data_IF_801457400586
#
_entry.id   IF_801457400586
#
_cell.length_a   1.000
_cell.length_b   1.000
_cell.length_c   1.000
_cell.angle_alpha   90.00
_cell.angle_beta   90.00
_cell.angle_gamma   90.00
#
_symmetry.space_group_name_H-M   'P 1'
#
loop_
_entity.id
_entity.type
_entity.pdbx_description
1 polymer ?
#
# COMPACT_ATOMS: atom_id res chain seq x y z
N UNK A 1 -5.62 6.86 -5.76
CA UNK A 1 -4.04 7.01 -5.82
C UNK A 1 -3.82 5.56 -4.82
N UNK A 2 -2.31 4.70 -5.30
CA UNK A 2 -2.67 3.77 -4.13
C UNK A 2 -1.26 4.61 -3.60
N UNK A 3 -1.57 4.79 -1.92
CA UNK A 3 -1.14 5.24 -1.32
C UNK A 3 0.26 4.47 -0.91
N UNK A 4 0.21 3.17 -1.30
CA UNK A 4 1.67 2.42 -1.21
C UNK A 4 2.53 2.38 -1.84
N UNK A 5 2.72 3.24 -3.15
CA UNK A 5 3.53 3.89 -4.05
C UNK A 5 4.07 5.09 -3.67
N UNK A 6 3.06 6.09 -2.72
CA UNK A 6 3.73 7.11 -2.64
C UNK A 6 4.19 7.07 -0.94
N UNK A 7 4.63 5.61 -0.73
CA UNK A 7 5.24 5.21 1.13
C UNK A 7 6.79 5.91 0.49
N UNK A 8 7.18 5.83 -0.70
CA UNK A 8 8.50 6.20 -0.79
C UNK A 8 8.92 7.76 -1.04
N UNK A 9 7.96 8.57 -1.05
CA UNK A 9 8.35 10.20 -0.95
C UNK A 9 8.20 10.70 0.17
N UNK A 10 8.67 10.16 1.25
CA UNK A 10 8.82 10.79 2.35
C UNK A 10 7.34 11.88 3.53
N UNK A 11 8.13 12.77 3.76
CA UNK A 11 7.48 13.91 4.34
C UNK A 11 6.00 14.10 3.68
N UNK A 12 6.09 14.05 2.44
CA UNK A 12 4.38 14.25 1.82
C UNK A 12 3.12 13.17 2.02
N UNK A 13 3.61 11.62 2.29
CA UNK A 13 3.04 11.09 2.43
C UNK A 13 2.48 10.99 3.92
N UNK A 14 3.22 11.24 4.65
CA UNK A 14 2.71 11.53 6.44
C UNK A 14 1.84 12.76 6.40
N UNK A 15 1.35 13.43 5.25
CA UNK A 15 0.64 14.40 5.63
C UNK A 15 -0.89 14.76 4.80
N UNK A 16 -1.15 13.85 4.05
CA UNK A 16 -2.08 13.52 3.33
C UNK A 16 -3.36 13.08 3.28
N UNK A 17 -3.34 12.20 5.04
CA UNK A 17 -4.84 11.81 5.06
C UNK A 17 -5.45 13.37 6.16
N UNK A 18 -4.40 14.14 6.59
CA UNK A 18 -5.04 14.76 8.00
C UNK A 18 -4.54 16.37 7.89
N UNK A 19 -3.55 16.55 7.19
CA UNK A 19 -3.14 18.31 6.45
C UNK A 19 -3.43 18.17 5.01
N UNK A 20 -3.28 19.71 4.73
CA UNK A 20 -3.42 20.08 3.43
C UNK A 20 -2.11 20.47 3.22
N UNK A 21 -1.42 19.93 2.22
CA UNK A 21 -0.02 20.02 1.43
C UNK A 21 -0.08 20.45 -0.01
N UNK A 22 1.13 20.99 -0.30
CA UNK A 22 1.69 21.49 -1.50
C UNK A 22 1.46 19.52 -2.28
N UNK A 23 1.05 19.30 -3.44
CA UNK A 23 1.18 18.14 -4.28
C UNK A 23 2.12 17.47 -4.63
N UNK A 24 2.42 16.24 -5.01
CA UNK A 24 3.16 15.95 -5.10
C UNK A 24 3.45 14.83 -6.50
N UNK A 25 4.49 14.85 -7.35
CA UNK A 25 3.88 14.09 -8.58
C UNK A 25 3.02 15.06 -9.78
N UNK A 26 1.81 14.38 -9.81
CA UNK A 26 0.62 14.79 -10.79
C UNK A 26 -0.13 15.27 -10.06
N UNK A 27 -0.30 15.45 -8.46
CA UNK A 27 -1.27 16.20 -8.05
C UNK A 27 -0.73 17.28 -7.37
N UNK A 28 -1.36 18.45 -7.79
CA UNK A 28 -0.96 19.84 -7.92
C UNK A 28 -1.57 20.67 -6.17
N UNK A 29 -2.02 19.84 -5.51
CA UNK A 29 -2.33 20.15 -3.92
C UNK A 29 -3.16 19.11 -3.64
N UNK A 30 -3.15 18.54 -2.46
CA UNK A 30 -3.36 17.78 -1.29
C UNK A 30 -4.10 18.29 -0.03
N UNK A 31 -5.55 17.65 -0.07
CA UNK A 31 -6.23 18.25 0.97
C UNK A 31 -6.13 17.28 2.12
N UNK A 32 -6.42 17.55 3.49
CA UNK A 32 -6.95 17.07 4.38
C UNK A 32 -8.17 16.30 4.48
N UNK A 33 -8.34 15.12 4.98
CA UNK A 33 -9.70 14.19 4.37
C UNK A 33 -10.90 14.93 5.60
N UNK A 34 -10.14 16.07 6.46
CA UNK A 34 -11.38 16.48 7.37
C UNK A 34 -11.57 17.70 6.36
N UNK A 35 -11.48 17.87 6.01
CA UNK A 35 -11.69 19.21 5.03
C UNK A 35 -12.36 18.48 3.74
N UNK A 36 -13.01 17.51 3.14
CA UNK A 36 -13.37 16.79 2.16
C UNK A 36 -14.91 17.39 2.03
N UNK A 37 -16.07 17.29 3.13
CA UNK A 37 -17.41 17.97 3.78
C UNK A 37 -17.11 19.49 2.60
N UNK A 38 -16.20 20.56 3.51
CA UNK A 38 -15.88 21.64 3.19
C UNK A 38 -15.90 21.90 1.82
N UNK A 39 -14.75 20.95 1.31
CA UNK A 39 -14.29 21.23 -0.28
C UNK A 39 -15.13 21.18 -1.15
N UNK A 40 -16.68 19.82 -1.07
CA UNK A 40 -17.78 19.48 -1.55
C UNK A 40 -18.89 20.85 -1.36
N UNK A 41 -18.89 21.17 -0.56
CA UNK A 41 -19.22 22.47 -0.78
C UNK A 41 -19.40 23.36 -1.00
N UNK A 42 -17.62 23.90 -1.41
CA UNK A 42 -17.49 24.87 -2.56
C UNK A 42 -17.21 24.48 -3.98
N UNK A 43 -16.72 22.76 -4.41
CA UNK A 43 -17.19 22.22 -5.43
C UNK A 43 -17.53 21.19 -5.16
N UNK A 44 -18.78 20.91 -6.01
CA UNK A 44 -19.83 19.40 -6.06
C UNK A 44 -18.61 18.61 -6.41
N UNK A 45 -18.59 17.65 -5.63
CA UNK A 45 -18.12 16.31 -6.31
C UNK A 45 -18.88 15.01 -6.93
N UNK A 46 -18.68 14.70 -8.09
CA UNK A 46 -19.08 14.02 -9.12
C UNK A 46 -19.64 12.70 -8.56
N UNK A 47 -18.01 12.16 -7.47
CA UNK A 47 -17.72 10.80 -7.55
C UNK A 47 -16.45 10.93 -6.23
N UNK A 48 -16.87 10.16 -5.31
CA UNK A 48 -15.55 9.57 -4.38
C UNK A 48 -15.08 8.49 -5.27
N UNK A 49 -13.52 8.25 -4.56
CA UNK A 49 -12.87 7.23 -4.92
C UNK A 49 -11.64 6.63 -3.55
N UNK A 50 -11.68 6.28 -2.97
CA UNK A 50 -11.02 5.73 -2.35
C UNK A 50 -9.96 4.53 -2.62
N UNK A 51 -8.64 4.78 -2.79
CA UNK A 51 -7.88 4.65 -3.38
C UNK A 51 -7.39 2.94 -2.65
N UNK A 52 -5.99 2.88 -3.11
CA UNK A 52 -5.77 1.50 -3.17
C UNK A 52 -4.59 1.69 -1.30
N UNK A 53 -4.26 0.66 -0.94
CA UNK A 53 -3.44 0.43 0.55
C UNK A 53 -4.10 -0.34 1.17
N UNK A 54 -3.10 -0.65 2.16
CA UNK A 54 -3.72 -1.52 3.49
C UNK A 54 -4.64 -0.39 4.61
N UNK A 55 -6.16 0.23 4.22
CA UNK A 55 -6.34 1.39 4.65
C UNK A 55 -7.88 1.00 5.42
N UNK A 56 -8.31 -0.40 4.99
CA UNK A 56 -9.13 -1.29 5.75
C UNK A 56 -9.12 -1.87 6.69
N UNK A 57 -9.03 -0.81 7.90
CA UNK A 57 -9.30 -1.39 9.19
C UNK A 57 -8.99 0.00 10.57
N UNK A 58 -9.37 -0.66 11.53
CA UNK A 58 -9.50 0.28 12.48
C UNK A 58 -8.26 0.69 13.34
N UNK A 59 -6.61 -0.13 13.85
CA UNK A 59 -5.49 0.54 13.96
C UNK A 59 -5.26 1.81 13.69
N UNK A 60 -4.84 2.65 14.33
CA UNK A 60 -4.12 3.44 14.31
C UNK A 60 -2.80 3.29 14.32
N UNK A 61 -1.82 4.31 13.33
CA UNK A 61 -0.35 4.27 12.93
C UNK A 61 -0.23 5.47 13.79
N UNK A 62 1.55 5.29 14.91
CA UNK A 62 2.42 6.37 15.04
C UNK A 62 3.39 7.09 13.72
N UNK A 63 3.22 7.83 13.40
CA UNK A 63 3.98 8.77 12.71
C UNK A 63 4.83 10.18 13.44
N UNK A 64 5.93 10.43 12.58
CA UNK A 64 6.48 11.95 12.98
C UNK A 64 6.04 12.70 12.08
N UNK A 65 5.32 13.95 13.09
CA UNK A 65 4.63 15.02 12.34
C UNK A 65 6.01 15.97 11.96
N UNK A 66 5.65 16.98 11.39
CA UNK A 66 6.62 18.44 10.39
C UNK A 66 7.49 18.89 12.37
N UNK A 67 6.89 19.00 12.79
CA UNK A 67 7.66 19.44 14.54
C UNK A 67 8.53 18.16 15.24
N UNK A 68 8.60 16.76 14.39
CA UNK A 68 9.37 15.56 15.15
C UNK A 68 8.62 14.95 15.80
N UNK A 69 7.48 15.35 16.47
CA UNK A 69 6.77 14.99 17.20
C UNK A 69 6.19 13.25 16.33
N UNK A 70 5.77 12.02 17.58
CA UNK A 70 5.09 11.25 17.44
C UNK A 70 3.60 11.46 17.50
N UNK A 71 3.03 11.80 16.39
CA UNK A 71 1.35 11.58 16.25
C UNK A 71 0.47 10.53 15.79
N UNK A 72 -0.15 9.42 16.52
CA UNK A 72 -1.39 8.87 16.02
C UNK A 72 -1.96 8.78 15.10
N UNK A 73 -2.53 8.23 13.95
CA UNK A 73 -3.37 8.76 12.96
C UNK A 73 -4.54 7.49 12.59
N UNK A 74 -5.63 7.90 12.80
CA UNK A 74 -6.72 6.89 13.07
C UNK A 74 -6.58 6.66 11.16
N UNK A 75 -6.47 5.58 11.07
CA UNK A 75 -6.70 5.38 9.20
C UNK A 75 -7.94 5.49 8.74
N UNK A 76 -8.54 4.42 10.40
CA UNK A 76 -10.06 4.19 9.21
C UNK A 76 -11.23 5.38 8.69
N UNK A 77 -10.39 7.42 9.56
CA UNK A 77 -10.92 8.00 8.86
C UNK A 77 -10.85 8.12 7.25
N UNK A 78 -9.81 7.34 6.59
CA UNK A 78 -9.25 7.41 5.03
C UNK A 78 -10.10 6.60 4.32
N UNK A 79 -11.57 5.28 4.64
CA UNK A 79 -12.64 4.71 3.92
C UNK A 79 -13.75 5.39 4.75
N UNK A 80 -13.93 5.45 5.91
CA UNK A 80 -14.79 5.89 7.05
C UNK A 80 -15.26 7.29 6.25
N UNK A 81 -14.96 8.61 6.35
CA UNK A 81 -15.32 9.51 6.13
C UNK A 81 -15.25 9.93 4.74
N UNK A 82 -15.07 9.27 3.60
CA UNK A 82 -15.41 9.00 2.04
C UNK A 82 -16.88 9.11 2.74
N UNK A 83 -17.26 7.36 3.00
CA UNK A 83 -18.89 6.84 2.83
C UNK A 83 -19.45 7.84 3.14
N UNK A 84 -19.67 7.93 4.20
CA UNK A 84 -20.56 8.67 5.08
C UNK A 84 -20.34 10.00 4.18
N UNK A 85 -19.52 10.64 3.53
CA UNK A 85 -19.60 11.97 3.00
C UNK A 85 -20.78 11.61 1.25
N UNK A 86 -20.15 10.89 0.99
CA UNK A 86 -20.55 10.05 -0.08
C UNK A 86 -22.41 9.69 -0.06
N UNK A 87 -22.53 9.15 1.21
CA UNK A 87 -23.99 8.62 1.75
C UNK A 87 -24.88 10.43 1.88
N UNK A 88 -24.02 11.09 2.84
CA UNK A 88 -24.48 12.10 3.15
C UNK A 88 -25.42 13.27 1.64
N UNK A 89 -24.71 12.82 0.53
CA UNK A 89 -24.52 14.08 -0.22
C UNK A 89 -25.38 13.04 -1.53
N UNK A 90 -25.34 11.97 -1.36
CA UNK A 90 -26.14 11.16 -2.92
C UNK A 90 -24.76 11.04 -3.50
N UNK A 91 -23.63 11.09 -3.17
CA UNK A 91 -22.53 11.07 -4.17
C UNK A 91 -21.97 9.75 -4.48
N UNK A 92 -21.88 9.02 -5.02
CA UNK A 92 -21.10 7.55 -5.96
C UNK A 92 -20.11 7.37 -5.44
N UNK A 93 -19.43 6.52 -4.50
CA UNK A 93 -18.34 5.90 -3.34
C UNK A 93 -18.19 4.77 -4.16
N UNK A 94 -16.75 4.80 -4.57
CA UNK A 94 -16.08 3.54 -5.20
C UNK A 94 -14.75 3.70 -4.66
N UNK A 95 -15.02 2.13 -4.29
CA UNK A 95 -13.65 1.58 -4.19
C UNK A 95 -12.80 0.69 -4.26
N UNK A 96 -11.69 1.48 -5.04
CA UNK A 96 -10.62 0.87 -6.38
C UNK A 96 -9.56 0.65 -5.21
N UNK A 97 -9.70 -1.17 -5.08
CA UNK A 97 -8.92 -1.79 -5.08
C UNK A 97 -7.66 -1.72 -3.08
N UNK A 98 -8.92 -1.24 -2.19
CA UNK A 98 -8.15 -0.91 -1.14
C UNK A 98 -7.72 -2.70 -0.18
N UNK A 99 -7.06 -2.93 0.65
CA UNK A 99 -6.97 -3.71 0.76
C UNK A 99 -7.49 -3.67 2.87
N UNK A 100 -8.08 -5.29 3.05
CA UNK A 100 -8.54 -5.01 4.44
C UNK A 100 -7.35 -5.97 5.05
N UNK A 101 -6.41 -5.61 5.80
CA UNK A 101 -5.66 -6.28 6.41
C UNK A 101 -6.01 -7.41 7.81
N UNK A 102 -7.41 -7.08 8.33
CA UNK A 102 -7.57 -7.97 9.51
C UNK A 102 -9.17 -8.13 9.41
N UNK A 103 -9.66 -8.88 10.11
CA UNK A 103 -10.83 -9.43 9.98
C UNK A 103 -11.38 -8.54 11.35
N UNK A 104 -13.04 -8.17 11.03
CA UNK A 104 -13.29 -7.13 12.08
C UNK A 104 -14.11 -7.81 13.02
N UNK A 105 -14.42 -7.35 14.41
CA UNK A 105 -14.35 -7.70 15.30
C UNK A 105 -15.75 -6.87 16.33
N UNK A 106 -16.67 -7.60 17.19
CA UNK A 106 -17.44 -6.68 17.78
C UNK A 106 -17.73 -5.25 17.31
N UNK A 107 -17.82 -4.30 17.91
CA UNK A 107 -18.23 -2.81 17.36
C UNK A 107 -17.31 -2.89 15.70
N UNK A 108 -16.41 -3.18 15.44
CA UNK A 108 -15.70 -3.13 14.02
C UNK A 108 -16.88 -3.76 13.31
N UNK A 109 -17.73 -4.68 13.23
CA UNK A 109 -18.58 -5.60 12.47
C UNK A 109 -19.89 -4.25 12.26
N UNK A 110 -19.96 -3.60 13.29
CA UNK A 110 -21.36 -2.99 13.21
C UNK A 110 -20.90 -1.19 12.25
N UNK A 111 -19.93 -1.32 12.43
CA UNK A 111 -19.49 0.28 11.97
C UNK A 111 -19.18 -0.59 10.23
N UNK A 112 -18.10 -1.50 10.37
CA UNK A 112 -18.24 -1.70 8.53
C UNK A 112 -19.45 -1.77 7.82
N UNK A 113 -20.59 -2.69 9.09
CA UNK A 113 -21.87 -3.21 8.10
C UNK A 113 -22.49 -1.68 7.49
N UNK A 114 -22.44 -0.77 8.34
CA UNK A 114 -23.03 0.54 8.42
C UNK A 114 -22.35 1.44 7.10
N UNK A 115 -21.38 1.14 7.13
CA UNK A 115 -20.51 2.28 5.92
C UNK A 115 -20.06 1.19 4.56
N UNK A 116 -20.06 0.02 4.42
CA UNK A 116 -19.69 -0.89 3.32
C UNK A 116 -21.16 -1.04 2.94
N UNK A 117 -22.16 -1.31 3.31
CA UNK A 117 -23.62 -1.34 2.64
C UNK A 117 -23.99 -0.25 1.64
N UNK A 118 -23.06 1.05 1.49
CA UNK A 118 -23.31 1.73 0.83
C UNK A 118 -22.83 2.28 0.28
N UNK A 119 -21.31 1.52 -0.39
CA UNK A 119 -20.47 1.62 -1.74
C UNK A 119 -20.69 1.29 -2.91
N UNK A 120 -20.83 2.06 -3.56
CA UNK A 120 -21.38 2.05 -5.13
C UNK A 120 -20.63 1.04 -5.92
N UNK A 121 -19.38 0.96 -5.89
CA UNK A 121 -18.64 0.14 -6.32
C UNK A 121 -17.51 -0.14 -5.54
N UNK A 122 -16.95 -1.88 -5.46
CA UNK A 122 -16.05 -1.91 -4.11
C UNK A 122 -15.62 -3.00 -4.86
N UNK A 123 -14.24 -2.80 -5.10
CA UNK A 123 -12.95 -4.04 -5.46
C UNK A 123 -11.94 -4.21 -4.57
N UNK A 124 -11.32 -5.29 -3.78
CA UNK A 124 -9.81 -4.92 -3.24
C UNK A 124 -8.75 -6.06 -4.69
N UNK A 125 -7.75 -5.78 -3.60
CA UNK A 125 -6.64 -6.63 -4.67
C UNK A 125 -6.55 -8.15 -3.96
N UNK A 126 -6.95 -8.79 -3.06
CA UNK A 126 -6.76 -10.14 -2.88
C UNK A 126 -7.84 -10.90 -1.67
N UNK A 127 -7.52 -12.27 -2.38
CA UNK A 127 -9.21 -13.15 -1.51
C UNK A 127 -9.27 -12.69 -0.29
N UNK A 128 -8.39 -12.58 0.09
CA UNK A 128 -8.48 -12.36 1.96
C UNK A 128 -9.29 -10.95 2.54
N UNK A 129 -8.81 -10.24 1.38
CA UNK A 129 -10.01 -8.83 1.56
C UNK A 129 -11.09 -8.89 0.97
N UNK A 130 -11.70 -10.22 0.04
CA UNK A 130 -12.47 -9.84 -0.38
C UNK A 130 -13.15 -10.86 0.30
N UNK A 131 -13.22 -12.46 1.33
CA UNK A 131 -13.47 -12.81 2.43
C UNK A 131 -13.89 -12.20 3.40
N UNK A 132 -12.81 -10.85 4.02
CA UNK A 132 -13.41 -10.43 5.07
C UNK A 132 -14.29 -9.09 4.73
N UNK A 133 -14.69 -9.00 3.47
CA UNK A 133 -16.05 -7.81 3.17
C UNK A 133 -16.99 -8.03 2.70
N UNK A 134 -16.98 -9.26 1.87
CA UNK A 134 -18.35 -9.83 1.06
C UNK A 134 -19.57 -10.03 2.32
N UNK A 135 -19.68 -10.32 3.43
CA UNK A 135 -20.72 -10.15 4.28
C UNK A 135 -21.12 -8.97 4.25
N UNK A 136 -20.72 -7.88 4.22
CA UNK A 136 -21.26 -6.61 4.32
C UNK A 136 -20.96 -5.97 2.98
N UNK A 137 -20.62 -6.44 2.01
CA UNK A 137 -21.22 -5.62 0.68
C UNK A 137 -20.83 -6.83 -0.27
N UNK A 138 -22.30 -7.56 -0.86
CA UNK A 138 -21.94 -8.73 -1.78
C UNK A 138 -21.90 -8.55 -3.09
N UNK A 139 -21.48 -6.78 -3.54
CA UNK A 139 -20.71 -6.47 -4.81
C UNK A 139 -19.28 -6.44 -4.97
N UNK A 140 -18.90 -6.54 -3.26
CA UNK A 140 -17.18 -6.89 -3.52
C UNK A 140 -17.04 -7.82 -4.71
N UNK A 141 -15.59 -7.31 -5.07
CA UNK A 141 -15.06 -7.95 -6.40
C UNK A 141 -13.55 -7.75 -5.92
N UNK A 142 -12.79 -9.10 -6.43
CA UNK A 142 -11.34 -9.62 -6.63
C UNK A 142 -10.67 -8.90 -7.65
N UNK A 143 -9.85 -7.83 -7.99
CA UNK A 143 -9.15 -7.22 -9.16
C UNK A 143 -7.34 -7.27 -9.16
N UNK A 144 -7.07 -7.22 -9.62
CA UNK A 144 -5.57 -7.11 -9.66
C UNK A 144 -5.09 -5.82 -9.49
N UNK A 145 -3.71 -5.38 -8.70
CA UNK A 145 -3.40 -4.06 -7.92
C UNK A 145 -3.07 -3.35 -9.15
N UNK A 146 -3.72 -1.97 -9.22
CA UNK A 146 -3.66 -0.96 -10.32
C UNK A 146 -2.38 -0.34 -10.65
N UNK A 147 -1.32 -0.81 -9.74
CA UNK A 147 0.38 -0.38 -9.99
C UNK A 147 0.58 -1.12 -11.62
N UNK A 148 -0.15 -1.76 -11.89
CA UNK A 148 0.29 -2.83 -12.86
C UNK A 148 0.08 -1.82 -14.22
N UNK A 149 -0.19 -0.78 -13.81
CA UNK A 149 -0.26 0.78 -14.60
C UNK A 149 0.60 1.75 -14.77
N UNK A 150 1.84 1.30 -14.15
CA UNK A 150 2.82 2.30 -13.65
C UNK A 150 3.45 2.69 -15.48
N UNK A 151 3.57 1.88 -16.23
CA UNK A 151 4.11 2.27 -17.22
C UNK A 151 3.31 3.33 -18.06
N UNK A 152 2.19 3.52 -17.81
CA UNK A 152 1.35 4.60 -18.68
C UNK A 152 1.59 5.62 -18.15
N UNK A 153 1.94 5.75 -16.54
CA UNK A 153 2.49 7.22 -15.85
C UNK A 153 3.71 7.54 -16.23
N UNK A 154 4.28 6.44 -15.79
CA UNK A 154 5.77 6.31 -16.26
C UNK A 154 6.01 5.40 -17.47
N UNK A 155 5.98 5.95 -19.01
CA UNK A 155 6.44 5.38 -20.12
C UNK A 155 8.42 5.38 -19.94
N UNK A 156 8.60 3.86 -20.21
CA UNK A 156 10.19 3.81 -19.99
C UNK A 156 11.00 4.88 -20.60
N UNK A 157 10.44 5.55 -22.16
CA UNK A 157 11.06 6.41 -23.05
C UNK A 157 11.55 7.54 -22.62
N UNK A 158 10.51 8.23 -21.34
CA UNK A 158 10.81 9.22 -20.83
C UNK A 158 11.79 8.89 -19.33
N UNK A 159 11.77 7.65 -18.99
CA UNK A 159 12.57 7.76 -17.77
C UNK A 159 14.25 8.23 -18.06
N UNK A 160 14.84 8.49 -17.00
CA UNK A 160 16.37 8.49 -17.43
C UNK A 160 17.34 6.92 -16.73
N UNK A 161 17.52 6.71 -17.08
CA UNK A 161 19.02 5.77 -16.95
C UNK A 161 19.57 6.59 -15.89
N UNK A 162 19.32 5.94 -14.42
CA UNK A 162 20.72 6.20 -13.12
C UNK A 162 21.53 5.54 -13.36
N UNK A 163 21.61 4.40 -13.30
CA UNK A 163 23.14 3.70 -12.80
C UNK A 163 23.30 2.88 -14.54
N UNK A 164 25.03 3.08 -14.84
CA UNK A 164 25.49 2.49 -16.20
C UNK A 164 25.96 1.25 -15.69
N UNK A 165 25.71 0.76 -16.79
CA UNK A 165 26.00 -0.50 -16.82
C UNK A 165 24.64 -1.66 -16.67
N UNK A 166 25.03 -3.19 -16.02
CA UNK A 166 24.05 -3.94 -15.81
C UNK A 166 24.11 -3.85 -14.13
N UNK A 167 23.04 -4.04 -13.56
CA UNK A 167 22.68 -3.67 -11.98
C UNK A 167 21.60 -4.51 -11.49
N UNK A 168 21.47 -5.26 -9.91
CA UNK A 168 20.53 -5.58 -9.37
C UNK A 168 20.02 -4.64 -8.61
N UNK A 169 18.83 -4.40 -8.41
CA UNK A 169 18.28 -3.76 -7.43
C UNK A 169 18.08 -4.72 -6.08
N UNK A 170 18.31 -4.40 -4.69
CA UNK A 170 17.97 -4.96 -3.65
C UNK A 170 17.09 -4.28 -2.65
N UNK A 171 16.39 -4.13 -1.96
CA UNK A 171 15.13 -4.02 -0.81
C UNK A 171 15.32 -4.66 0.30
N UNK A 172 15.12 -3.99 1.66
CA UNK A 172 14.82 -4.35 2.59
C UNK A 172 14.30 -3.98 3.48
N UNK A 173 13.87 -3.74 4.72
CA UNK A 173 13.25 -3.06 5.72
C UNK A 173 13.70 -3.68 7.00
N UNK A 174 13.60 -2.62 8.28
CA UNK A 174 14.04 -3.27 9.77
C UNK A 174 13.34 -4.91 10.13
N UNK A 175 12.75 -5.33 9.41
CA UNK A 175 12.45 -6.72 9.93
C UNK A 175 12.88 -7.96 9.26
N UNK A 176 13.64 -7.27 9.13
CA UNK A 176 14.75 -8.53 8.49
C UNK A 176 15.82 -9.50 10.00
N UNK A 177 15.57 -10.63 10.14
CA UNK A 177 15.97 -11.40 11.04
C UNK A 177 17.68 -10.87 10.29
N UNK A 178 18.59 -11.80 11.53
CA UNK A 178 20.25 -11.88 11.12
C UNK A 178 20.46 -12.58 10.07
N UNK A 179 19.94 -14.03 10.33
CA UNK A 179 19.95 -14.69 8.85
C UNK A 179 19.79 -14.36 7.59
N UNK A 180 18.32 -14.13 7.67
CA UNK A 180 18.21 -13.32 6.20
C UNK A 180 18.91 -12.40 5.90
N UNK A 181 19.27 -11.53 6.47
CA UNK A 181 20.29 -10.94 6.66
C UNK A 181 21.43 -10.90 6.34
N UNK A 182 22.57 -12.29 6.82
CA UNK A 182 23.69 -12.45 6.39
C UNK A 182 23.30 -13.46 4.62
N UNK A 183 22.46 -14.32 4.61
CA UNK A 183 21.83 -15.06 3.54
C UNK A 183 22.04 -13.57 2.12
N UNK A 184 21.01 -12.65 2.17
CA UNK A 184 21.48 -11.52 1.58
C UNK A 184 22.51 -11.20 1.45
N UNK A 185 23.05 -10.68 2.01
CA UNK A 185 24.77 -9.90 2.12
C UNK A 185 25.64 -11.93 1.27
N UNK A 186 25.65 -12.24 1.99
CA UNK A 186 26.28 -13.41 1.24
C UNK A 186 25.77 -13.26 -0.84
N UNK A 187 24.79 -13.42 -0.54
CA UNK A 187 24.34 -13.71 -2.70
C UNK A 187 24.42 -11.88 -3.26
N UNK A 188 24.20 -11.25 -2.50
CA UNK A 188 24.46 -9.53 -2.66
C UNK A 188 26.04 -9.35 -3.34
N UNK A 189 26.94 -10.06 -2.37
CA UNK A 189 28.84 -10.04 -2.69
C UNK A 189 28.92 -11.08 -3.90
N UNK A 190 28.00 -12.36 -4.24
CA UNK A 190 28.38 -13.05 -5.15
C UNK A 190 28.03 -12.44 -6.56
N UNK A 191 26.70 -11.97 -6.18
CA UNK A 191 26.20 -11.14 -7.47
C UNK A 191 26.99 -10.17 -8.00
N UNK A 192 27.77 -9.06 -7.14
CA UNK A 192 28.71 -8.18 -7.07
C UNK A 192 29.76 -8.29 -8.10
N UNK A 193 30.11 -9.66 -8.45
CA UNK A 193 31.19 -9.71 -9.19
C UNK A 193 30.92 -9.65 -11.01
N UNK A 194 29.44 -9.56 -11.05
CA UNK A 194 28.94 -9.24 -12.49
C UNK A 194 28.10 -8.41 -12.90
N UNK A 195 27.12 -7.73 -11.49
CA UNK A 195 26.73 -6.98 -11.49
C UNK A 195 27.16 -5.72 -10.34
N UNK A 196 26.42 -4.40 -10.73
CA UNK A 196 26.55 -3.63 -9.75
C UNK A 196 25.11 -3.53 -9.05
N UNK A 197 25.47 -3.68 -7.20
CA UNK A 197 24.22 -3.91 -6.31
C UNK A 197 23.39 -2.45 -6.35
N UNK A 198 22.73 -1.77 -6.21
CA UNK A 198 22.00 -0.67 -5.49
C UNK A 198 21.13 -1.47 -4.61
N UNK A 199 21.21 -0.38 -3.62
CA UNK A 199 20.62 -0.55 -2.41
C UNK A 199 19.12 0.21 -2.31
N UNK A 200 18.20 -0.22 -2.70
CA UNK A 200 16.90 1.04 -2.89
C UNK A 200 16.01 1.60 -1.67
N UNK A 201 16.18 1.88 -1.49
CA UNK A 201 14.80 2.37 -0.03
C UNK A 201 13.40 3.07 -0.85
N UNK A 202 12.61 2.17 -0.46
CA UNK A 202 10.98 2.22 -0.98
C UNK A 202 10.14 2.89 0.17
N UNK A 203 10.73 2.56 1.28
CA UNK A 203 9.40 3.06 2.34
C UNK A 203 10.46 3.49 3.81
N UNK A 204 10.32 5.23 3.93
CA UNK A 204 11.02 6.11 5.04
C UNK A 204 10.40 5.29 6.35
N UNK A 205 9.16 5.04 6.34
CA UNK A 205 8.38 4.86 7.18
C UNK A 205 8.67 2.80 8.04
N UNK A 206 9.89 2.31 7.35
CA UNK A 206 9.90 0.77 7.60
C UNK A 206 11.45 0.99 8.10
N UNK A 207 12.17 2.31 8.29
CA UNK A 207 13.10 2.11 8.12
C UNK A 207 14.33 1.47 7.50
N UNK A 208 13.89 1.08 6.00
CA UNK A 208 14.19 0.58 4.94
C UNK A 208 15.99 1.32 5.22
N UNK A 209 16.14 2.78 5.15
CA UNK A 209 17.49 3.24 5.04
C UNK A 209 18.84 2.57 5.91
N UNK A 210 18.30 2.56 7.12
CA UNK A 210 19.41 2.19 7.95
C UNK A 210 19.69 0.76 7.78
N UNK A 211 18.53 0.33 7.55
CA UNK A 211 19.20 -1.19 7.16
C UNK A 211 20.02 -1.49 5.81
N UNK A 212 19.86 -0.55 5.36
CA UNK A 212 20.38 -0.56 3.47
C UNK A 212 21.88 -0.17 3.92
N UNK A 213 21.97 1.21 4.57
CA UNK A 213 23.35 1.69 5.16
C UNK A 213 23.84 0.86 6.13
N UNK A 214 23.47 0.00 6.89
CA UNK A 214 24.07 -1.39 7.13
C UNK A 214 25.10 -2.27 6.01
N UNK A 215 24.09 -2.99 4.75
CA UNK A 215 24.35 -3.71 4.19
C UNK A 215 25.21 -2.72 3.22
N UNK A 216 25.69 -2.06 2.79
CA UNK A 216 26.57 -0.79 2.61
C UNK A 216 27.79 -0.58 3.19
N UNK A 217 28.01 -0.63 4.56
CA UNK A 217 29.08 -0.82 5.05
C UNK A 217 29.10 -2.29 5.21
N UNK A 218 28.76 -3.45 5.74
CA UNK A 218 29.34 -4.41 5.35
C UNK A 218 29.53 -5.18 4.27
N UNK A 219 29.05 -4.54 2.91
CA UNK A 219 29.96 -4.75 1.56
C UNK A 219 30.95 -4.22 1.49
N UNK A 220 31.35 -3.58 2.59
CA UNK A 220 33.14 -2.33 2.54
C UNK A 220 32.74 -1.27 1.37
N UNK A 221 31.81 -0.78 1.43
CA UNK A 221 31.18 0.16 0.28
C UNK A 221 31.34 0.27 -1.00
N UNK A 222 31.05 -0.99 -1.26
CA UNK A 222 31.12 -1.45 -3.03
C UNK A 222 29.73 -1.64 -3.64
N UNK A 223 28.73 -1.31 -2.47
CA UNK A 223 27.42 -1.22 -3.35
C UNK A 223 26.71 0.10 -3.52
N UNK A 224 26.13 0.32 -4.09
CA UNK A 224 25.23 1.90 -4.40
C UNK A 224 23.95 1.96 -3.40
N UNK A 225 24.34 3.18 -2.65
CA UNK A 225 23.18 3.50 -1.81
C UNK A 225 22.92 4.56 -2.35
N UNK A 226 21.96 4.89 -2.73
CA UNK A 226 21.32 6.59 -3.01
C UNK A 226 20.76 6.98 -1.84
N UNK A 227 20.44 8.45 -2.30
CA UNK A 227 19.77 9.38 -0.98
C UNK A 227 18.31 8.57 -0.90
N UNK A 228 18.33 8.92 0.90
CA UNK A 228 17.04 8.31 1.62
C UNK A 228 15.81 9.10 0.72
N UNK A 229 16.07 10.33 0.14
CA UNK A 229 14.95 11.10 -0.62
C UNK A 229 15.09 10.97 -2.04
N UNK A 230 14.26 9.99 -2.59
CA UNK A 230 14.35 9.94 -3.93
C UNK A 230 12.49 10.25 -4.45
N UNK A 231 12.36 10.78 -5.56
CA UNK A 231 11.33 11.00 -6.03
C UNK A 231 11.08 9.55 -6.88
N UNK A 232 9.30 9.60 -7.11
CA UNK A 232 8.76 8.47 -7.72
C UNK A 232 9.51 8.30 -8.96
N UNK A 233 9.91 9.19 -9.84
CA UNK A 233 10.37 8.82 -10.83
C UNK A 233 11.74 8.39 -11.03
N UNK A 234 12.49 8.53 -9.87
CA UNK A 234 13.92 8.26 -9.56
C UNK A 234 13.52 6.54 -9.25
N UNK A 235 12.70 6.75 -8.25
CA UNK A 235 12.59 5.15 -7.35
C UNK A 235 11.87 4.40 -9.18
N UNK A 236 11.08 4.75 -9.99
CA UNK A 236 10.42 3.80 -10.97
C UNK A 236 11.48 3.61 -11.55
N UNK A 237 12.39 4.85 -12.22
CA UNK A 237 13.74 4.65 -12.81
C UNK A 237 14.70 3.70 -12.62
N UNK A 238 15.08 3.53 -11.32
CA UNK A 238 15.97 2.38 -10.65
C UNK A 238 15.51 0.71 -11.06
N UNK A 239 14.00 0.81 -11.06
CA UNK A 239 12.95 -0.30 -11.16
C UNK A 239 12.94 -0.59 -12.21
N UNK A 240 12.92 0.23 -13.24
CA UNK A 240 12.75 0.09 -14.55
C UNK A 240 13.88 -0.15 -15.35
N UNK A 241 14.96 0.29 -15.20
CA UNK A 241 16.05 -0.70 -16.19
C UNK A 241 17.42 -1.79 -14.96
N UNK A 242 16.93 -1.71 -14.20
CA UNK A 242 17.38 -3.39 -13.34
C UNK A 242 17.92 -4.28 -14.50
N UNK A 243 18.50 -5.11 -14.15
CA UNK A 243 18.53 -6.36 -14.41
C UNK A 243 17.98 -7.82 -14.00
N UNK A 244 18.03 -7.26 -12.50
CA UNK A 244 17.08 -7.92 -11.59
C UNK A 244 16.31 -7.29 -10.03
N UNK A 245 15.42 -7.32 -9.49
CA UNK A 245 14.66 -7.10 -8.38
C UNK A 245 14.54 -7.65 -7.07
N UNK A 246 15.09 -7.88 -6.00
CA UNK A 246 15.24 -8.70 -5.28
C UNK A 246 14.84 -8.00 -3.62
N UNK A 247 13.78 -8.38 -3.24
CA UNK A 247 13.11 -7.51 -1.67
C UNK A 247 12.05 -8.00 -1.48
N UNK A 248 11.10 -7.36 -0.54
CA UNK A 248 10.26 -7.84 0.61
C UNK A 248 9.26 -6.38 -0.15
N UNK A 249 9.75 -5.61 -1.09
CA UNK A 249 8.77 -4.67 -1.60
C UNK A 249 7.15 -5.28 -2.58
N UNK A 250 6.45 -5.13 -2.18
CA UNK A 250 5.10 -6.11 -3.42
C UNK A 250 5.22 -4.89 -4.20
N UNK A 251 5.24 -3.24 -3.88
CA UNK A 251 5.04 -2.45 -5.27
C UNK A 251 6.26 -2.24 -5.98
N UNK A 252 7.49 -2.66 -4.99
CA UNK A 252 8.74 -3.01 -5.62
C UNK A 252 8.79 -4.20 -6.66
N UNK A 253 8.49 -5.12 -6.21
CA UNK A 253 8.34 -6.32 -7.21
C UNK A 253 7.27 -6.23 -8.74
N UNK A 254 6.00 -5.61 -8.44
CA UNK A 254 5.13 -5.35 -9.30
C UNK A 254 5.68 -4.48 -10.41
N UNK A 255 6.62 -3.25 -9.83
CA UNK A 255 7.01 -2.10 -10.82
C UNK A 255 8.19 -2.56 -11.44
N UNK A 256 9.03 -3.53 -11.33
CA UNK A 256 10.12 -4.22 -12.18
C UNK A 256 9.46 -4.93 -12.98
N UNK A 257 8.11 -5.86 -12.31
CA UNK A 257 7.95 -6.91 -13.07
C UNK A 257 7.44 -6.18 -13.83
N UNK A 258 6.56 -5.33 -14.37
CA UNK A 258 6.10 -4.18 -14.94
C UNK A 258 7.27 -3.89 -16.48
N UNK A 259 8.22 -3.62 -15.95
CA UNK A 259 9.17 -3.01 -17.21
C UNK A 259 9.70 -4.03 -17.69
N UNK A 260 9.24 -5.56 -17.21
CA UNK A 260 9.69 -7.24 -17.63
C UNK A 260 11.23 -7.30 -17.34
N UNK A 261 11.35 -6.78 -16.05
CA UNK A 261 12.70 -7.13 -15.61
C UNK A 261 12.40 -8.53 -14.63
N UNK A 262 12.91 -9.57 -13.81
CA UNK A 262 13.15 -10.60 -13.56
C UNK A 262 12.75 -10.13 -12.07
N UNK A 263 12.19 -11.45 -11.26
CA UNK A 263 12.01 -10.51 -9.76
C UNK A 263 11.73 -11.75 -8.65
N UNK A 264 12.52 -11.55 -7.67
CA UNK A 264 12.31 -12.63 -6.27
C UNK A 264 11.71 -11.75 -5.24
N UNK A 265 11.15 -11.77 -4.65
CA UNK A 265 10.38 -11.58 -3.30
C UNK A 265 10.87 -12.47 -2.28
N UNK A 266 11.91 -11.69 -1.52
CA UNK A 266 12.99 -11.77 -0.29
C UNK A 266 11.62 -11.64 0.65
N UNK A 267 10.44 -12.59 1.65
CA UNK A 267 9.72 -12.18 1.94
C UNK A 267 9.94 -12.95 2.89
N UNK A 268 10.45 -12.16 4.06
CA UNK A 268 11.10 -12.93 5.59
C UNK A 268 10.05 -12.57 6.64
N UNK A 269 9.18 -12.02 6.32
CA UNK A 269 8.22 -11.64 7.09
C UNK A 269 6.93 -12.44 6.89
N UNK A 270 7.21 -13.37 5.56
CA UNK A 270 5.72 -14.40 5.25
C UNK A 270 4.78 -13.16 5.07
N UNK A 271 4.38 -12.21 4.56
CA UNK A 271 3.29 -11.75 3.71
C UNK A 271 2.39 -12.20 2.82
N UNK A 272 1.24 -12.47 3.32
CA UNK A 272 0.33 -13.26 2.52
C UNK A 272 -0.12 -12.76 1.25
N UNK A 273 0.00 -11.32 0.95
CA UNK A 273 -0.19 -10.32 -0.15
C UNK A 273 0.73 -10.38 -1.23
N UNK A 274 2.24 -10.76 -0.39
CA UNK A 274 3.75 -10.71 -1.32
C UNK A 274 3.65 -12.18 -2.02
N UNK A 275 2.92 -13.45 -1.02
CA UNK A 275 2.98 -14.53 -2.18
C UNK A 275 2.07 -14.50 -2.85
N UNK A 276 0.81 -14.27 -2.69
CA UNK A 276 -0.63 -13.89 -3.29
C UNK A 276 -0.12 -13.12 -4.70
N UNK A 277 0.45 -12.65 -5.11
CA UNK A 277 1.09 -11.90 -6.01
C UNK A 277 2.18 -12.71 -6.69
N UNK A 278 3.43 -13.29 -6.29
CA UNK A 278 3.99 -14.32 -7.07
C UNK A 278 3.08 -15.56 -7.70
N UNK A 279 2.29 -15.75 -7.00
CA UNK A 279 1.59 -16.66 -7.51
C UNK A 279 0.24 -16.86 -8.69
N UNK A 280 -0.09 -15.46 -8.71
CA UNK A 280 -0.67 -14.50 -9.77
C UNK A 280 0.05 -14.85 -10.85
N UNK A 281 0.96 -14.40 -10.70
CA UNK A 281 2.30 -13.93 -11.88
C UNK A 281 2.78 -15.66 -12.29
N UNK A 282 2.50 -16.47 -12.16
CA UNK A 282 2.70 -17.90 -11.99
C UNK A 282 4.52 -17.79 -12.00
N UNK A 283 5.20 -17.00 -10.56
CA UNK A 283 6.40 -16.83 -10.52
C UNK A 283 6.46 -17.31 -8.96
N UNK A 284 5.55 -18.44 -8.25
CA UNK A 284 5.44 -19.00 -7.39
C UNK A 284 7.22 -19.43 -6.60
N UNK A 285 7.76 -19.99 -7.62
CA UNK A 285 9.76 -20.55 -7.01
C UNK A 285 10.30 -19.50 -7.37
N UNK A 286 10.22 -17.85 -7.38
CA UNK A 286 10.78 -16.62 -7.35
C UNK A 286 10.23 -16.28 -6.19
N UNK A 287 8.99 -16.32 -5.08
CA UNK A 287 8.43 -16.37 -3.90
C UNK A 287 9.95 -17.36 -3.01
N UNK A 288 10.56 -16.58 -2.02
CA UNK A 288 11.55 -16.75 -1.24
C UNK A 288 11.15 -16.55 0.42
N UNK A 289 10.85 -17.42 1.09
CA UNK A 289 10.16 -17.06 2.45
C UNK A 289 11.05 -17.74 3.66
N UNK A 290 12.02 -18.29 2.72
CA UNK A 290 12.84 -19.39 3.68
C UNK A 290 14.90 -18.48 3.02
N UNK A 291 15.58 -17.85 4.10
CA UNK A 291 16.78 -17.79 3.51
C UNK A 291 17.58 -18.95 2.68
N UNK A 292 17.81 -19.39 3.27
CA UNK A 292 18.07 -21.11 2.77
C UNK A 292 18.02 -20.95 0.84
N UNK A 293 16.70 -20.55 0.34
CA UNK A 293 16.72 -20.73 -0.17
C UNK A 293 16.83 -19.89 -1.77
N UNK A 294 17.09 -18.82 -1.04
CA UNK A 294 17.37 -17.28 -1.86
C UNK A 294 18.36 -17.56 -2.92
N UNK A 295 19.29 -17.85 -3.36
CA UNK A 295 19.92 -18.67 -4.40
C UNK A 295 19.22 -19.30 -5.47
N UNK A 296 18.70 -20.29 -5.27
CA UNK A 296 17.79 -20.81 -6.05
C UNK A 296 17.02 -20.00 -6.14
N UNK A 297 15.84 -19.28 -6.00
CA UNK A 297 15.08 -17.82 -6.10
C UNK A 297 15.58 -17.07 -7.69
N UNK A 298 16.55 -16.63 -7.41
CA UNK A 298 17.75 -15.99 -7.74
C UNK A 298 18.43 -16.68 -9.28
N UNK A 299 18.64 -17.63 -9.03
CA UNK A 299 18.77 -18.04 -10.73
C UNK A 299 17.72 -18.76 -11.41
N UNK A 300 16.44 -18.89 -10.45
CA UNK A 300 15.38 -19.42 -11.17
C UNK A 300 14.62 -18.14 -11.68
N UNK A 301 14.97 -16.73 -11.03
CA UNK A 301 14.39 -15.84 -11.96
C UNK A 301 15.36 -14.93 -13.45
N UNK A 302 17.02 -15.60 -13.18
CA UNK A 302 17.66 -15.37 -14.50
C UNK A 302 17.51 -16.65 -15.84
N UNK A 303 16.88 -17.47 -15.23
CA UNK A 303 16.22 -18.62 -16.15
C UNK A 303 15.18 -18.56 -16.76
N UNK A 304 14.43 -17.76 -16.09
CA UNK A 304 12.90 -17.78 -16.94
C UNK A 304 12.81 -16.45 -18.31
N UNK A 305 12.06 -17.03 -19.15
CA UNK A 305 12.00 -16.44 -20.69
C UNK A 305 11.54 -15.36 -20.38
N UNK A 306 11.77 -13.78 -21.14
CA UNK A 306 11.68 -12.85 -21.19
C UNK A 306 10.40 -12.31 -22.02
N UNK A 307 9.93 -14.09 -22.48
CA UNK A 307 8.84 -13.63 -23.47
C UNK A 307 7.46 -14.33 -22.41
N UNK A 308 7.78 -15.10 -21.78
CA UNK A 308 6.36 -15.72 -20.64
C UNK A 308 6.32 -14.51 -19.51
N UNK A 309 7.17 -13.53 -18.90
CA UNK A 309 7.08 -12.36 -18.57
C UNK A 309 6.35 -11.23 -19.12
N UNK A 310 6.56 -10.94 -20.52
CA UNK A 310 6.01 -10.50 -21.70
C UNK A 310 4.69 -10.78 -21.16
N UNK A 311 3.90 -11.92 -21.53
CA UNK A 311 2.91 -12.48 -21.23
C UNK A 311 1.88 -12.32 -20.63
N UNK A 312 2.26 -12.57 -19.26
CA UNK A 312 1.62 -12.46 -18.16
C UNK A 312 1.41 -10.78 -17.29
N UNK A 313 2.19 -10.10 -18.34
CA UNK A 313 2.09 -8.41 -17.82
C UNK A 313 1.13 -8.23 -18.31
N UNK A 314 0.92 -8.76 -20.15
CA UNK A 314 -0.26 -8.25 -20.65
C UNK A 314 -1.52 -8.93 -20.14
N UNK A 315 -1.77 -10.03 -19.70
CA UNK A 315 -2.83 -10.58 -18.94
C UNK A 315 -3.15 -9.66 -17.30
N UNK A 316 -1.97 -8.97 -16.85
CA UNK A 316 -2.59 -8.43 -16.00
C UNK A 316 -2.76 -6.78 -16.36
N UNK A 317 -2.10 -6.52 -17.29
CA UNK A 317 -2.60 -4.87 -17.80
C UNK A 317 -3.84 -5.04 -18.58
N UNK A 318 -4.59 -5.96 -18.96
CA UNK A 318 -5.80 -6.15 -19.74
C UNK A 318 -6.94 -6.10 -18.80
N UNK A 319 -6.52 -6.86 -17.42
CA UNK A 319 -7.47 -6.95 -15.84
C UNK A 319 -7.00 -5.75 -15.29
N UNK A 320 -6.24 -4.76 -15.45
CA UNK A 320 -6.24 -3.26 -15.15
C UNK A 320 -7.47 -2.76 -16.07
N UNK A 321 -7.53 -2.87 -17.31
CA UNK A 321 -8.07 -1.92 -18.31
C UNK A 321 -9.47 -2.39 -17.72
N UNK A 322 -9.90 -3.71 -17.40
CA UNK A 322 -11.53 -4.01 -17.37
C UNK A 322 -12.06 -3.45 -16.55
N UNK A 323 -11.33 -3.73 -15.17
CA UNK A 323 -11.56 -3.12 -13.70
C UNK A 323 -11.13 -1.30 -13.63
N UNK A 324 -10.81 -1.11 -14.56
CA UNK A 324 -10.93 0.90 -14.84
C UNK A 324 -12.57 0.71 -15.79
N UNK A 325 -12.94 -0.02 -17.15
CA UNK A 325 -13.74 -0.07 -17.55
C UNK A 325 -15.25 0.08 -16.53
N UNK A 326 -15.37 -1.05 -15.63
CA UNK A 326 -16.42 -1.79 -15.13
C UNK A 326 -16.37 -0.35 -13.45
N UNK A 327 -15.54 0.25 -13.19
CA UNK A 327 -15.61 1.61 -12.63
C UNK A 327 -16.14 2.57 -13.26
N UNK A 328 -16.00 3.27 -14.58
CA UNK A 328 -16.35 4.10 -15.77
C UNK A 328 -17.85 3.41 -15.90
N UNK A 329 -18.12 2.27 -15.97
CA UNK A 329 -19.67 1.71 -15.90
C UNK A 329 -20.41 1.78 -14.91
N UNK A 330 -19.77 1.50 -13.33
CA UNK A 330 -20.94 2.07 -12.35
C UNK A 330 -21.17 3.57 -12.08
N UNK A 331 -19.92 4.20 -12.38
CA UNK A 331 -20.61 5.82 -12.38
C UNK A 331 -20.99 6.06 -13.69
N UNK A 332 -21.68 5.51 -14.32
CA UNK A 332 -22.68 6.20 -15.36
C UNK A 332 -23.80 5.55 -15.52
N UNK A 333 -24.24 4.50 -14.79
CA UNK A 333 -25.37 3.55 -14.49
C UNK A 333 -25.83 4.78 -13.20
N UNK A 334 -24.98 4.73 -12.28
CA UNK A 334 -25.64 6.11 -10.90
C UNK A 334 -25.97 7.36 -11.66
N UNK A 335 -25.31 7.82 -12.63
CA UNK A 335 -25.84 8.83 -13.09
C UNK A 335 -26.88 8.79 -13.74
N UNK A 336 -27.36 7.92 -14.69
CA UNK A 336 -28.61 7.46 -14.94
C UNK A 336 -29.85 7.27 -14.11
N UNK A 337 -29.77 6.71 -12.84
CA UNK A 337 -30.88 6.20 -11.81
C UNK A 337 -31.00 7.76 -10.78
N UNK A 338 -31.74 8.28 -11.16
CA UNK A 338 -32.32 9.51 -10.34
C UNK A 338 -31.81 9.40 -8.76
N UNK A 339 -31.19 10.42 -8.52
CA UNK A 339 -30.52 10.02 -6.70
C UNK A 339 -31.94 9.91 -5.84
N UNK A 340 -32.44 8.59 -5.57
CA UNK A 340 -33.48 7.96 -4.46
C UNK A 340 -33.19 9.17 -3.05
N UNK A 341 -33.22 10.40 -3.45
CA UNK A 341 -33.05 11.43 -2.00
C UNK A 341 -33.91 10.02 -0.58
N UNK A 342 -32.87 9.11 -0.15
CA UNK A 342 -32.79 8.79 0.64
C UNK A 342 -32.19 9.05 1.41
N UNK A 343 -32.49 10.84 2.52
CA UNK A 343 -32.60 11.63 3.20
C UNK A 343 -32.37 10.53 4.59
N UNK A 344 -31.02 10.39 5.05
CA UNK A 344 -30.85 10.33 6.15
C UNK A 344 -30.94 11.08 6.94
N UNK A 345 -32.16 11.44 7.74
CA UNK A 345 -32.66 12.53 8.95
C UNK A 345 -31.01 12.98 9.03
N UNK A 346 -31.03 14.26 9.41
CA UNK A 346 -29.80 14.71 10.63
C UNK A 346 -29.94 14.20 11.62
N UNK A 347 -31.27 13.48 12.18
CA UNK A 347 -30.91 12.34 13.65
C UNK A 347 -30.19 11.30 13.58
N UNK A 348 -30.44 9.95 12.04
CA UNK A 348 -29.73 9.32 11.80
C UNK A 348 -28.07 9.57 11.79
N UNK A 349 -27.99 10.70 10.92
CA UNK A 349 -26.75 11.07 11.18
C UNK A 349 -25.66 11.17 12.77
N UNK A 350 -26.41 11.74 13.39
CA UNK A 350 -26.56 11.95 14.52
C UNK A 350 -26.19 10.65 15.54
N UNK A 351 -27.30 9.87 15.31
CA UNK A 351 -26.97 8.32 16.01
C UNK A 351 -25.97 7.73 15.68
N UNK A 352 -25.61 7.87 14.54
CA UNK A 352 -24.16 6.83 13.64
C UNK A 352 -22.82 7.69 14.15
N UNK A 353 -23.18 9.12 14.37
CA UNK A 353 -21.84 9.54 15.10
C UNK A 353 -22.10 9.66 16.25
N UNK A 354 -23.16 9.41 17.08
CA UNK A 354 -23.21 9.09 17.93
C UNK A 354 -22.88 7.66 18.63
N UNK A 355 -23.06 6.74 18.01
CA UNK A 355 -22.89 5.30 18.20
C UNK A 355 -21.25 5.58 17.78
N UNK A 356 -20.91 5.82 16.99
CA UNK A 356 -19.56 6.06 16.48
C UNK A 356 -18.41 6.39 17.67
N UNK A 357 -18.51 7.68 18.10
CA UNK A 357 -17.99 8.54 19.17
C UNK A 357 -18.56 7.45 20.44
N UNK A 358 -19.19 6.51 20.80
CA UNK A 358 -19.29 5.96 22.15
C UNK A 358 -18.57 4.79 22.09
N UNK A 359 -18.38 4.24 20.88
CA UNK A 359 -17.60 3.24 20.51
C UNK A 359 -16.14 3.27 20.59
N UNK A 360 -15.31 4.64 19.86
CA UNK A 360 -14.19 5.04 20.20
C UNK A 360 -13.87 5.48 21.28
N UNK A 361 -14.51 6.14 22.22
CA UNK A 361 -15.04 6.54 23.72
C UNK A 361 -14.42 5.44 24.54
N UNK A 362 -15.17 4.60 24.26
CA UNK A 362 -14.86 2.81 25.29
C UNK A 362 -13.27 2.63 24.59
N UNK A 363 -13.15 2.18 23.33
CA UNK A 363 -11.96 2.03 22.78
C UNK A 363 -10.69 2.79 23.70
N UNK A 364 -11.20 3.81 23.95
CA UNK A 364 -9.66 4.64 24.35
C UNK A 364 -9.77 4.57 26.46
N UNK A 365 -11.22 4.11 26.58
CA UNK A 365 -11.17 3.67 28.03
C UNK A 365 -10.52 2.21 28.36
N UNK A 366 -10.88 1.58 26.81
CA UNK A 366 -10.30 0.04 27.34
C UNK A 366 -8.57 -0.03 27.42
N UNK A 367 -8.20 0.77 26.31
CA UNK A 367 -6.79 1.52 26.06
C UNK A 367 -6.02 1.63 27.65
N UNK A 368 -6.84 3.00 27.93
CA UNK A 368 -6.16 3.28 29.31
C UNK A 368 -6.16 1.81 30.51
N UNK A 369 -7.54 1.45 30.56
CA UNK A 369 -7.16 0.46 31.64
C UNK A 369 -6.30 -0.65 31.30
N UNK A 370 -5.98 -1.04 29.96
CA UNK A 370 -4.97 -2.29 29.88
C UNK A 370 -3.56 -1.65 30.08
N UNK A 371 -2.92 0.22 29.77
CA UNK A 371 -1.92 0.78 29.94
C UNK A 371 -1.86 0.55 31.18
N UNK A 372 -2.88 1.00 32.51
CA UNK A 372 -2.45 1.27 33.48
C UNK A 372 -2.59 -0.25 34.52
N UNK A 373 -3.30 -1.29 34.06
CA UNK A 373 -2.99 -2.44 34.45
C UNK A 373 -1.26 -3.28 33.72
N UNK A 374 -0.85 -2.78 33.00
CA UNK A 374 0.46 -2.88 32.33
C UNK A 374 1.28 -1.77 33.51
N UNK A 375 1.15 -0.82 33.63
CA UNK A 375 1.98 -0.11 34.51
C UNK A 375 1.87 -0.63 36.29
N UNK A 376 0.59 -1.14 36.56
CA UNK A 376 0.52 -1.58 38.22
C UNK A 376 1.19 -2.84 37.92
N UNK A 377 1.37 -4.05 37.13
CA UNK A 377 2.20 -4.95 36.83
C UNK A 377 3.63 -4.61 36.84
N UNK A 378 4.13 -3.77 36.01
CA UNK A 378 5.51 -3.48 35.91
C UNK A 378 5.86 -2.89 37.31
N UNK A 379 5.14 -2.04 38.25
CA UNK A 379 5.52 -1.56 39.31
C UNK A 379 5.62 -2.67 40.51
N UNK A 380 4.62 -3.55 40.11
CA UNK A 380 4.89 -4.88 41.20
C UNK A 380 6.11 -5.72 40.82
N UNK A 381 6.44 -5.78 40.01
CA UNK A 381 7.14 -6.85 39.35
C UNK A 381 9.10 -5.62 39.81
N UNK A 382 9.17 -4.54 40.18
CA UNK A 382 9.81 -3.68 40.63
C UNK A 382 10.12 -3.28 42.09
N UNK A 383 9.20 -4.11 42.63
CA UNK A 383 9.43 -4.26 44.49
C UNK A 383 9.75 -5.58 44.61
#
# INVERSE_FOLDING_TARGET
RDSSTSRGLGDVYKRQPYESTQGFGIAKKVYSIREMEKLHKINKFDAIVVGGGEIIHFYSFKQKNHEEKYVEYPIFETWIVPSIIGRKYGIPVIWNNPGCPFEFDGYQNYIAGKVLGNVSFMSVRNQFSYDALINYNANVKVSVDTAFNIKEVFPKWKLKRQVKGKYVVFHSNRFIGENSYQSALKELMELSKTYKILLLPLAVTNDDYDILKKLYKDSNEIFILPSEQLTMEEIVSYLAFCDLYIGVSFHGAITAFCYGNPVVGFDFVHNKKTRDLYDQLGLSEQYVSDESMLHDGIKCAFEREQKQLKSVYKNMKQKVDMHFDEIADSLTKNNQGGYNEAFLSFSDVIDEMSGLLSVLSNQYRDRTGVIEKYKSEAQYNLL
#
